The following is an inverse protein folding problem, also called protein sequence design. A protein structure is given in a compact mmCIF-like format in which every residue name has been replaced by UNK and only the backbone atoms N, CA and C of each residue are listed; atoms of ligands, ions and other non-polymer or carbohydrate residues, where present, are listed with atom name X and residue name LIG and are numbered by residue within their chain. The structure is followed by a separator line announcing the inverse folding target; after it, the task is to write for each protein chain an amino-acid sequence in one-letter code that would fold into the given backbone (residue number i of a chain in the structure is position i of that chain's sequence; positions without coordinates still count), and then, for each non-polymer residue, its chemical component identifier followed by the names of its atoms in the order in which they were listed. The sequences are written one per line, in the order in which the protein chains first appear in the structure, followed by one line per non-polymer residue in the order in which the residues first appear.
data_IF_382032321204
#
_entry.id   IF_382032321204
#
_cell.length_a   1.000
_cell.length_b   1.000
_cell.length_c   1.000
_cell.angle_alpha   90.00
_cell.angle_beta   90.00
_cell.angle_gamma   90.00
#
_symmetry.space_group_name_H-M   'P 1'
#
loop_
_entity.id
_entity.type
_entity.pdbx_description
1 polymer ?
#
# COMPACT_ATOMS: atom_id res chain seq x y z
N UNK A 1 11.27 1.38 -8.22
CA UNK A 1 11.08 3.22 -7.23
C UNK A 1 9.38 3.13 -7.86
N UNK A 2 9.33 3.48 -7.24
CA UNK A 2 7.53 4.05 -6.87
C UNK A 2 7.66 5.08 -8.12
N UNK A 3 6.87 5.06 -9.24
CA UNK A 3 6.58 6.31 -10.29
C UNK A 3 6.28 7.64 -9.42
N UNK A 4 6.06 8.48 -9.30
CA UNK A 4 5.97 10.02 -8.48
C UNK A 4 4.62 9.83 -8.87
N UNK A 5 4.25 9.68 -9.97
CA UNK A 5 2.73 10.00 -10.72
C UNK A 5 1.19 9.03 -9.65
N UNK A 6 2.40 7.77 -9.55
CA UNK A 6 1.61 6.40 -8.59
C UNK A 6 1.40 6.97 -7.20
N UNK A 7 2.73 7.46 -6.70
CA UNK A 7 2.75 7.90 -5.16
C UNK A 7 1.51 9.04 -5.50
N UNK A 8 1.39 9.94 -6.17
CA UNK A 8 0.46 10.90 -6.13
C UNK A 8 -1.02 10.09 -5.35
N UNK A 9 -1.43 9.55 -6.74
CA UNK A 9 -2.55 8.68 -7.01
C UNK A 9 -3.16 7.56 -5.68
N UNK A 10 -2.13 6.94 -5.13
CA UNK A 10 -1.96 6.47 -3.99
C UNK A 10 -2.23 7.26 -2.62
N UNK A 11 -1.60 8.22 -2.47
CA UNK A 11 -1.77 9.49 -1.82
C UNK A 11 -3.41 9.88 -1.29
N UNK A 12 -3.52 9.86 -2.74
CA UNK A 12 -5.38 10.55 -2.58
C UNK A 12 -6.14 9.42 -2.45
N UNK A 13 -5.99 8.05 -2.45
CA UNK A 13 -6.82 7.17 -1.99
C UNK A 13 -7.65 7.70 -0.92
N UNK A 14 -9.55 7.54 -0.85
CA UNK A 14 -10.04 7.81 0.09
C UNK A 14 -10.32 6.02 0.94
N UNK A 15 -10.95 6.07 1.95
CA UNK A 15 -10.99 4.84 2.86
C UNK A 15 -12.00 3.73 2.21
N UNK A 16 -12.75 4.36 0.89
CA UNK A 16 -13.55 3.72 0.01
C UNK A 16 -12.69 3.07 -1.13
N UNK A 17 -11.49 3.10 -1.15
CA UNK A 17 -10.96 2.94 -2.45
C UNK A 17 -9.60 1.57 -2.12
N UNK A 18 -9.61 1.47 -0.65
CA UNK A 18 -8.84 0.29 0.59
C UNK A 18 -10.20 -0.41 0.55
N UNK A 19 -9.22 -1.60 0.49
CA UNK A 19 -9.93 -2.89 0.26
C UNK A 19 -9.05 -4.22 0.60
N UNK A 20 -9.65 -5.28 0.81
CA UNK A 20 -9.10 -6.08 1.53
C UNK A 20 -9.75 -7.75 0.18
N UNK A 21 -8.06 -8.38 -0.39
CA UNK A 21 -8.88 -9.34 -1.06
C UNK A 21 -8.41 -10.63 -0.65
N UNK A 22 -8.83 -11.74 -0.88
CA UNK A 22 -8.01 -12.89 -0.37
C UNK A 22 -6.99 -13.30 -1.43
N UNK A 23 -6.11 -13.75 -0.41
CA UNK A 23 -4.83 -14.20 -1.76
C UNK A 23 -4.83 -15.92 -1.14
N UNK A 24 -4.05 -16.06 -2.24
CA UNK A 24 -3.32 -17.76 -2.46
C UNK A 24 -1.75 -17.64 -2.64
N UNK A 25 -1.29 -18.34 -2.60
CA UNK A 25 0.35 -18.28 -2.51
C UNK A 25 0.91 -19.81 -2.45
N UNK A 26 1.70 -20.53 -2.87
CA UNK A 26 2.38 -21.52 -2.32
C UNK A 26 3.56 -20.80 -1.51
N UNK A 27 3.72 -21.58 -0.12
CA UNK A 27 4.61 -21.40 0.62
C UNK A 27 5.09 -22.48 1.31
N UNK A 28 6.63 -23.05 1.17
CA UNK A 28 7.13 -24.24 1.75
C UNK A 28 6.35 -25.05 1.05
N UNK A 29 6.40 -25.51 -0.41
CA UNK A 29 5.67 -26.50 -1.09
C UNK A 29 4.89 -27.32 -0.91
N UNK A 30 3.56 -26.03 -0.03
CA UNK A 30 2.38 -26.09 0.58
C UNK A 30 1.17 -24.71 -0.06
N UNK A 31 0.08 -25.09 -0.01
CA UNK A 31 -1.14 -23.95 -0.55
C UNK A 31 -1.66 -22.94 0.52
N UNK A 32 -0.55 -21.86 1.33
CA UNK A 32 -0.92 -20.86 1.96
C UNK A 32 -2.45 -20.06 1.61
N UNK A 33 -3.22 -20.29 2.12
CA UNK A 33 -4.28 -18.77 1.98
C UNK A 33 -4.46 -17.39 2.80
N UNK A 34 -4.62 -16.49 2.53
CA UNK A 34 -4.99 -15.29 3.53
C UNK A 34 -5.34 -14.00 2.59
N UNK A 35 -4.64 -13.02 3.26
CA UNK A 35 -5.35 -11.68 2.69
C UNK A 35 -4.21 -10.47 2.28
N UNK A 36 -4.57 -9.91 0.94
CA UNK A 36 -3.70 -8.97 0.27
C UNK A 36 -4.81 -7.61 0.28
N UNK A 37 -3.88 -6.58 1.22
CA UNK A 37 -4.53 -5.14 1.07
C UNK A 37 -4.59 -4.37 0.10
N UNK A 38 -5.42 -4.10 -0.56
CA UNK A 38 -5.65 -3.37 -1.70
C UNK A 38 -5.91 -1.61 -1.64
N UNK A 39 -5.27 -0.64 -2.85
CA UNK A 39 -5.84 0.22 -3.16
C UNK A 39 -6.03 0.39 -5.10
N UNK A 40 -7.25 0.83 -5.35
CA UNK A 40 -8.32 0.79 -6.28
C UNK A 40 -7.82 -0.63 -7.00
N UNK A 41 -7.89 -1.53 -6.14
CA UNK A 41 -7.74 -3.00 -6.30
C UNK A 41 -6.58 -3.69 -7.01
N UNK A 42 -5.38 -2.68 -6.63
CA UNK A 42 -4.18 -3.04 -6.97
C UNK A 42 -3.65 -3.55 -5.25
N UNK A 43 -2.96 -4.82 -5.05
CA UNK A 43 -2.17 -5.00 -4.10
C UNK A 43 -1.22 -4.34 -3.69
N UNK A 44 -1.06 -3.75 -2.82
CA UNK A 44 -0.01 -3.21 -2.30
C UNK A 44 0.73 -3.60 -0.77
N UNK A 45 2.28 -3.12 -0.53
CA UNK A 45 3.35 -3.98 0.23
C UNK A 45 3.84 -2.80 0.99
N UNK A 46 3.85 -2.98 2.10
CA UNK A 46 4.89 -2.02 2.86
C UNK A 46 6.24 -3.37 3.28
N UNK A 47 7.18 -2.45 3.88
CA UNK A 47 8.36 -2.96 4.72
C UNK A 47 7.67 -4.60 5.94
N UNK A 48 5.91 -4.07 5.78
CA UNK A 48 5.62 -5.35 6.89
C UNK A 48 4.90 -6.23 5.72
N UNK A 49 5.52 -6.30 4.74
CA UNK A 49 5.22 -7.40 3.71
C UNK A 49 4.10 -6.94 2.69
N UNK A 50 3.28 -8.06 1.95
CA UNK A 50 2.23 -7.82 0.95
C UNK A 50 0.92 -8.72 1.03
N UNK A 51 1.11 -9.57 1.82
CA UNK A 51 0.17 -10.82 2.13
C UNK A 51 -0.11 -11.21 4.07
N UNK A 52 -1.20 -11.37 4.30
CA UNK A 52 -1.12 -11.49 5.75
C UNK A 52 -2.49 -12.45 6.21
N UNK A 53 -2.35 -13.05 7.91
CA UNK A 53 -3.04 -14.38 7.57
C UNK A 53 -4.51 -13.72 7.73
N UNK A 54 -4.62 -12.12 8.79
CA UNK A 54 -5.90 -11.49 9.12
C UNK A 54 -6.60 -10.65 8.20
N UNK A 55 -7.31 -10.51 8.09
CA UNK A 55 -8.73 -9.23 7.15
C UNK A 55 -8.12 -8.06 7.33
N UNK A 56 -7.91 -8.35 8.55
CA UNK A 56 -7.53 -6.56 9.96
C UNK A 56 -6.18 -6.51 9.11
N UNK A 57 -5.02 -7.22 9.69
CA UNK A 57 -3.83 -6.62 9.12
C UNK A 57 -3.35 -6.15 7.77
N UNK A 58 -3.90 -7.19 7.02
CA UNK A 58 -4.25 -6.60 5.24
C UNK A 58 -5.02 -5.37 5.14
N UNK A 59 -5.50 -4.87 6.07
CA UNK A 59 -6.53 -3.69 5.95
C UNK A 59 -5.44 -2.66 6.37
N UNK A 60 -4.77 -2.95 7.81
CA UNK A 60 -4.39 -1.96 8.55
C UNK A 60 -2.91 -1.74 7.49
N UNK A 61 -2.33 -2.83 6.52
CA UNK A 61 -1.00 -2.86 5.52
C UNK A 61 -1.13 -1.52 4.25
N UNK A 62 -2.71 -1.76 3.84
CA UNK A 62 -2.75 -0.67 2.97
C UNK A 62 -2.85 0.73 3.57
N UNK A 63 -3.65 1.17 4.22
CA UNK A 63 -3.67 1.95 5.07
C UNK A 63 -2.50 2.76 5.66
N UNK A 64 -1.59 1.68 5.61
CA UNK A 64 -0.44 2.48 6.34
C UNK A 64 0.75 3.02 4.90
N UNK A 65 0.39 1.79 3.75
CA UNK A 65 1.20 2.40 2.69
C UNK A 65 0.26 3.53 2.03
N UNK A 66 -0.99 4.08 2.20
CA UNK A 66 -1.37 5.27 1.78
C UNK A 66 -1.04 6.25 2.62
N UNK A 67 -0.79 6.15 4.11
CA UNK A 67 0.31 7.18 4.35
C UNK A 67 1.60 7.36 4.23
N UNK A 68 2.42 6.30 3.66
CA UNK A 68 3.90 6.21 3.02
C UNK A 68 3.81 6.84 2.06
N UNK A 69 2.53 6.79 0.73
CA UNK A 69 2.70 7.97 -0.12
C UNK A 69 2.58 9.10 0.03
N UNK A 70 1.97 9.43 1.12
CA UNK A 70 1.47 11.02 1.31
C UNK A 70 2.63 11.46 1.90
N UNK A 71 3.38 10.82 2.61
CA UNK A 71 4.84 11.45 3.27
C UNK A 71 5.75 11.42 2.04
N UNK A 72 5.83 10.65 1.20
CA UNK A 72 6.54 10.79 -0.26
C UNK A 72 6.10 12.36 -0.78
N UNK A 73 4.86 12.63 -1.15
CA UNK A 73 4.30 13.33 -1.80
C UNK A 73 4.73 14.81 -0.96
N UNK A 74 4.57 14.65 0.55
CA UNK A 74 4.69 16.04 0.79
C UNK A 74 5.84 16.33 1.28
N UNK A 75 7.13 15.33 1.17
CA UNK A 75 8.14 16.02 0.91
C UNK A 75 8.76 16.22 -0.34
N UNK A 76 7.92 15.80 -1.62
CA UNK A 76 8.64 16.19 -2.90
C UNK A 76 7.73 17.68 -3.31
N UNK A 77 6.59 17.81 -2.38
CA UNK A 77 5.92 19.68 -2.71
C UNK A 77 6.63 20.47 -1.47
N UNK A 78 7.35 20.06 -0.46
CA UNK A 78 8.16 20.40 0.48
C UNK A 78 9.38 20.94 0.30
N UNK A 79 10.02 20.47 -0.44
CA UNK A 79 11.10 20.92 -0.81
C UNK A 79 11.55 21.28 -1.94
N UNK A 80 10.57 22.05 -2.58
CA UNK A 80 10.38 22.68 -3.68
C UNK A 80 10.52 24.60 -3.18
N UNK A 81 10.80 25.21 -1.98
CA UNK A 81 10.79 26.25 -1.16
C UNK A 81 12.12 26.12 -1.33
N UNK A 82 13.26 25.44 -1.01
CA UNK A 82 14.69 25.93 -0.49
C UNK A 82 16.03 26.12 -1.57
N UNK A 83 15.09 25.67 -2.82
CA UNK A 83 16.02 26.52 -3.95
C UNK A 83 15.33 27.42 -5.00
N UNK A 84 16.03 28.67 -4.20
CA UNK A 84 15.31 30.12 -4.93
C UNK A 84 16.54 31.49 -4.34
#
# INVERSE_FOLDING_TARGET
MIDFDKATAYANALDSDISVEPWQQVRDGKLWRGYAGTIYGCPVATDNGATFDSRADALENARLFREQCREIRRKATGGAHEHA
#
